data_IF_928223336681
#
_entry.id   IF_928223336681
#
_cell.length_a   1.000
_cell.length_b   1.000
_cell.length_c   1.000
_cell.angle_alpha   90.00
_cell.angle_beta   90.00
_cell.angle_gamma   90.00
#
_symmetry.space_group_name_H-M   'P 1'
#
loop_
_entity.id
_entity.type
_entity.pdbx_description
1 polymer ?
#
# COMPACT_ATOMS: atom_id res chain seq x y z
N UNK A 1 -2.10 14.41 -13.84
CA UNK A 1 -3.33 13.19 -14.24
C UNK A 1 -4.81 13.54 -13.51
N UNK A 2 -6.03 13.98 -14.29
CA UNK A 2 -6.85 14.33 -13.47
C UNK A 2 -7.96 13.19 -13.18
N UNK A 3 -8.27 12.74 -11.81
CA UNK A 3 -9.02 11.32 -11.34
C UNK A 3 -10.35 11.65 -10.74
N UNK A 4 -10.21 13.22 -10.26
CA UNK A 4 -11.57 13.52 -9.25
C UNK A 4 -12.23 14.49 -10.43
N UNK A 5 -14.04 14.95 -10.24
CA UNK A 5 -14.15 16.03 -10.90
C UNK A 5 -13.40 17.07 -10.12
N UNK A 6 -13.39 18.29 -11.31
CA UNK A 6 -13.01 19.64 -10.35
C UNK A 6 -13.90 20.65 -10.92
N UNK A 7 -13.45 22.04 -10.54
CA UNK A 7 -14.70 23.44 -10.74
C UNK A 7 -13.76 24.07 -11.30
N UNK A 8 -14.27 25.34 -12.06
CA UNK A 8 -13.84 25.81 -13.06
C UNK A 8 -12.83 27.39 -11.97
N UNK A 9 -13.05 27.06 -10.50
CA UNK A 9 -12.10 28.10 -9.80
C UNK A 9 -11.11 26.92 -9.48
N UNK A 10 -10.43 25.47 -9.77
CA UNK A 10 -9.74 24.75 -9.44
C UNK A 10 -8.53 25.38 -10.46
N UNK A 11 -9.13 25.87 -11.81
CA UNK A 11 -8.39 25.66 -12.75
C UNK A 11 -7.70 27.45 -12.52
N UNK A 12 -6.65 27.86 -11.86
CA UNK A 12 -6.40 28.70 -11.84
C UNK A 12 -5.23 29.68 -12.72
N UNK A 13 -5.02 30.51 -13.36
CA UNK A 13 -4.28 31.15 -14.34
C UNK A 13 -3.42 32.35 -13.67
N UNK A 14 -2.15 32.36 -13.76
CA UNK A 14 -1.63 33.55 -13.20
C UNK A 14 -0.24 34.28 -14.02
N UNK A 15 -0.47 35.23 -14.23
CA UNK A 15 1.01 35.81 -15.28
C UNK A 15 0.89 35.56 -16.42
N UNK A 16 -0.16 35.36 -17.49
CA UNK A 16 -0.69 34.68 -18.79
C UNK A 16 -1.42 35.61 -19.67
N UNK A 17 -0.66 35.98 -20.42
CA UNK A 17 -1.54 36.91 -22.05
C UNK A 17 -2.07 36.06 -23.09
N UNK A 18 -2.12 34.71 -22.93
CA UNK A 18 -2.97 34.02 -24.07
C UNK A 18 -3.05 32.96 -23.82
N UNK A 19 -4.07 31.76 -23.73
CA UNK A 19 -4.48 30.45 -23.58
C UNK A 19 -4.77 29.76 -24.64
N UNK A 20 -4.43 28.79 -24.88
CA UNK A 20 -4.50 27.35 -26.22
C UNK A 20 -5.10 26.36 -25.48
N UNK A 21 -5.87 25.40 -25.72
CA UNK A 21 -6.62 24.19 -25.28
C UNK A 21 -6.30 23.60 -27.28
N UNK A 22 -5.37 22.61 -26.79
CA UNK A 22 -5.36 21.29 -28.25
C UNK A 22 -5.11 22.74 -29.25
N UNK A 23 -4.43 23.42 -29.22
CA UNK A 23 -3.96 24.85 -30.26
C UNK A 23 -5.14 25.33 -30.90
N UNK A 24 -6.45 25.29 -30.11
CA UNK A 24 -7.32 26.80 -30.15
C UNK A 24 -6.96 27.63 -28.94
N UNK A 25 -6.97 29.16 -29.87
CA UNK A 25 -6.61 30.11 -28.43
C UNK A 25 -8.30 30.19 -27.73
N UNK A 26 -8.31 30.71 -26.49
CA UNK A 26 -9.49 30.39 -25.70
C UNK A 26 -9.04 31.70 -24.71
N UNK A 27 -10.04 32.23 -24.03
CA UNK A 27 -9.76 32.97 -22.54
C UNK A 27 -9.48 32.04 -21.64
N UNK A 28 -9.43 32.42 -20.10
CA UNK A 28 -8.95 31.75 -19.07
C UNK A 28 -10.00 31.63 -18.42
N UNK A 29 -11.51 32.16 -18.34
CA UNK A 29 -12.73 31.83 -18.12
C UNK A 29 -12.79 30.63 -18.60
N UNK A 30 -12.58 30.74 -20.31
CA UNK A 30 -13.36 29.50 -21.14
C UNK A 30 -12.11 28.39 -20.65
N UNK A 31 -11.31 28.52 -20.84
CA UNK A 31 -10.35 27.48 -20.26
C UNK A 31 -10.77 26.42 -19.58
N UNK A 32 -10.86 27.62 -17.84
CA UNK A 32 -11.65 26.70 -16.69
C UNK A 32 -12.63 25.73 -17.13
N UNK A 33 -13.90 26.60 -17.63
CA UNK A 33 -14.93 25.66 -17.80
C UNK A 33 -14.56 24.74 -18.47
N UNK A 34 -13.82 24.41 -19.44
CA UNK A 34 -13.63 23.49 -20.32
C UNK A 34 -12.68 22.06 -19.66
N UNK A 35 -11.80 22.73 -18.82
CA UNK A 35 -11.26 21.44 -18.26
C UNK A 35 -11.96 21.45 -17.01
N UNK A 36 -12.74 21.67 -16.27
CA UNK A 36 -13.52 21.23 -15.33
C UNK A 36 -14.81 20.47 -15.57
N UNK A 37 -15.01 20.38 -17.01
CA UNK A 37 -16.16 19.99 -18.07
C UNK A 37 -15.57 18.22 -18.28
N UNK A 38 -14.10 18.14 -18.88
CA UNK A 38 -13.64 16.85 -18.98
C UNK A 38 -13.58 16.27 -18.29
N UNK A 39 -14.17 15.02 -18.78
CA UNK A 39 -14.10 13.29 -17.85
C UNK A 39 -13.01 12.66 -18.69
N UNK A 40 -12.91 12.28 -19.60
CA UNK A 40 -11.51 11.60 -20.24
C UNK A 40 -11.11 12.15 -21.14
N UNK A 41 -9.88 11.95 -21.11
CA UNK A 41 -8.80 11.90 -22.41
C UNK A 41 -7.69 12.81 -21.96
N UNK A 42 -6.91 12.76 -22.93
CA UNK A 42 -5.88 13.99 -22.54
C UNK A 42 -6.07 15.25 -23.37
N UNK A 43 -5.71 16.23 -22.41
CA UNK A 43 -6.12 17.64 -23.09
C UNK A 43 -4.32 18.65 -22.99
N UNK A 44 -3.89 19.11 -24.11
CA UNK A 44 -2.68 19.88 -24.02
C UNK A 44 -2.95 21.29 -23.78
N UNK A 45 -2.48 21.99 -22.90
CA UNK A 45 -2.34 23.30 -22.10
C UNK A 45 -1.47 23.75 -22.89
N UNK A 46 -1.35 25.19 -23.61
CA UNK A 46 -0.73 25.61 -24.17
C UNK A 46 -0.95 27.37 -23.65
N UNK A 47 -0.30 27.58 -22.32
CA UNK A 47 0.36 29.48 -21.57
C UNK A 47 1.18 29.61 -21.95
N UNK A 48 1.06 31.32 -22.65
CA UNK A 48 2.09 32.16 -23.11
C UNK A 48 2.09 33.71 -22.29
N UNK A 49 3.34 34.52 -22.09
CA UNK A 49 3.64 35.52 -21.57
C UNK A 49 4.53 36.18 -22.08
N UNK A 50 4.11 37.27 -23.56
CA UNK A 50 5.15 37.30 -24.24
C UNK A 50 6.00 36.39 -25.46
N UNK A 51 7.43 36.24 -25.21
CA UNK A 51 8.36 35.31 -25.66
C UNK A 51 7.99 33.97 -25.26
N UNK A 52 7.58 33.72 -23.99
CA UNK A 52 7.66 32.69 -23.28
C UNK A 52 6.20 31.87 -23.19
N UNK A 53 6.23 30.72 -24.02
CA UNK A 53 5.26 29.87 -24.06
C UNK A 53 5.84 28.67 -22.95
N UNK A 54 4.74 27.88 -22.71
CA UNK A 54 4.63 26.37 -21.71
C UNK A 54 3.43 25.81 -21.94
N UNK A 55 3.46 24.59 -21.75
CA UNK A 55 2.95 23.19 -22.32
C UNK A 55 2.48 22.42 -21.32
N UNK A 56 1.58 22.43 -20.97
CA UNK A 56 0.95 21.06 -19.96
C UNK A 56 -0.02 20.10 -20.24
N UNK A 57 0.36 18.59 -20.52
CA UNK A 57 -0.67 17.73 -20.59
C UNK A 57 -1.24 17.39 -19.67
N UNK A 58 -2.63 17.55 -19.29
CA UNK A 58 -3.97 17.21 -18.45
C UNK A 58 -4.61 15.30 -18.88
N UNK A 59 -4.05 14.54 -18.36
CA UNK A 59 -5.11 13.23 -19.09
C UNK A 59 -5.64 13.16 -17.50
N UNK A 60 -7.26 13.20 -18.17
CA UNK A 60 -8.55 12.89 -17.28
C UNK A 60 -8.56 11.59 -17.21
N UNK A 61 -9.02 10.86 -15.99
CA UNK A 61 -9.55 9.59 -16.03
C UNK A 61 -10.67 9.62 -15.04
N UNK A 62 -11.69 10.26 -15.07
CA UNK A 62 -12.76 10.06 -14.03
C UNK A 62 -13.51 8.88 -15.00
N UNK A 63 -13.69 8.04 -13.73
CA UNK A 63 -14.36 7.16 -13.73
C UNK A 63 -15.76 7.32 -13.49
N UNK A 64 -17.12 6.53 -14.26
CA UNK A 64 -18.54 7.09 -13.78
C UNK A 64 -18.49 6.05 -12.51
N UNK A 65 -19.59 6.21 -11.25
CA UNK A 65 -19.49 5.47 -10.05
C UNK A 65 -19.93 4.11 -10.88
N UNK A 66 -21.04 3.91 -11.48
CA UNK A 66 -21.04 2.59 -11.86
C UNK A 66 -20.80 1.49 -12.49
N UNK A 67 -19.60 2.61 -13.49
CA UNK A 67 -18.86 1.52 -13.75
C UNK A 67 -17.56 1.20 -12.60
N UNK A 68 -17.36 1.67 -11.70
CA UNK A 68 -16.23 1.37 -10.74
C UNK A 68 -17.18 0.32 -9.90
N UNK A 69 -18.38 0.17 -9.18
CA UNK A 69 -19.28 0.02 -8.59
C UNK A 69 -19.47 -1.64 -9.66
N UNK A 70 -19.18 -1.96 -11.19
CA UNK A 70 -18.83 -2.98 -11.33
C UNK A 70 -17.59 -3.80 -11.45
N UNK A 71 -16.99 -2.53 -10.96
CA UNK A 71 -15.76 -3.11 -11.17
C UNK A 71 -15.13 -3.64 -9.22
N UNK A 72 -15.96 -3.21 -8.55
CA UNK A 72 -16.60 -3.82 -7.12
C UNK A 72 -17.44 -5.11 -7.16
N UNK A 73 -18.11 -5.02 -7.60
CA UNK A 73 -18.96 -6.11 -7.75
C UNK A 73 -17.72 -7.51 -8.00
N UNK A 74 -17.22 -7.34 -9.47
CA UNK A 74 -16.58 -8.00 -10.02
C UNK A 74 -15.33 -8.94 -9.20
N UNK A 75 -14.71 -8.18 -8.29
CA UNK A 75 -13.47 -7.98 -6.96
C UNK A 75 -14.03 -9.43 -5.68
N UNK A 76 -15.59 -8.76 -5.66
CA UNK A 76 -16.34 -9.06 -4.24
C UNK A 76 -16.77 -10.74 -4.62
N UNK A 77 -17.18 -10.78 -5.72
CA UNK A 77 -17.43 -12.05 -6.38
C UNK A 77 -15.96 -13.19 -6.36
N UNK A 78 -15.24 -12.65 -7.06
CA UNK A 78 -13.57 -13.25 -7.17
C UNK A 78 -13.47 -13.90 -5.51
N UNK A 79 -13.03 -12.53 -4.86
CA UNK A 79 -13.15 -12.77 -3.21
C UNK A 79 -14.41 -14.18 -2.37
N UNK A 80 -15.55 -14.21 -3.06
CA UNK A 80 -16.05 -14.84 -2.43
C UNK A 80 -15.86 -16.11 -3.14
N UNK A 81 -15.64 -16.62 -3.96
CA UNK A 81 -14.72 -18.00 -4.59
C UNK A 81 -13.69 -18.63 -4.25
N UNK A 82 -13.05 -17.53 -3.08
CA UNK A 82 -12.12 -17.98 -2.09
C UNK A 82 -10.90 -18.52 -2.96
N UNK A 83 -10.91 -18.43 -4.57
CA UNK A 83 -9.41 -19.05 -5.54
C UNK A 83 -8.73 -18.23 -6.16
N UNK A 84 -7.62 -18.04 -5.59
CA UNK A 84 -6.87 -16.87 -6.54
C UNK A 84 -5.70 -18.05 -7.30
N UNK A 85 -6.39 -17.43 -8.92
CA UNK A 85 -5.26 -17.92 -9.76
C UNK A 85 -5.43 -17.15 -11.19
N UNK A 86 -4.54 -17.61 -12.28
CA UNK A 86 -4.60 -16.62 -13.70
C UNK A 86 -5.62 -16.51 -14.36
N UNK A 87 -6.59 -17.98 -14.43
CA UNK A 87 -8.22 -17.64 -15.01
C UNK A 87 -9.04 -17.15 -13.66
N UNK A 88 -8.88 -17.23 -12.54
CA UNK A 88 -9.80 -16.11 -11.86
C UNK A 88 -9.48 -14.52 -11.97
N UNK A 89 -8.42 -14.29 -12.59
CA UNK A 89 -8.27 -12.82 -12.47
C UNK A 89 -8.76 -12.54 -13.59
N UNK A 90 -8.30 -13.34 -15.04
CA UNK A 90 -8.77 -12.99 -16.03
C UNK A 90 -10.54 -13.13 -16.02
N UNK A 91 -10.99 -14.40 -15.43
CA UNK A 91 -12.73 -14.15 -14.97
C UNK A 91 -13.07 -12.58 -14.23
N UNK A 92 -12.61 -12.03 -13.73
CA UNK A 92 -12.57 -10.74 -12.54
C UNK A 92 -11.90 -9.64 -13.77
N UNK A 93 -11.84 -9.60 -14.62
CA UNK A 93 -11.01 -8.57 -16.15
C UNK A 93 -11.89 -8.77 -17.36
N UNK A 94 -12.52 -9.60 -17.07
CA UNK A 94 -13.75 -9.92 -18.22
C UNK A 94 -15.22 -9.22 -17.97
N UNK A 95 -15.23 -9.41 -16.66
CA UNK A 95 -16.72 -9.17 -15.47
C UNK A 95 -16.76 -7.73 -15.56
N UNK A 96 -15.58 -6.98 -14.76
CA UNK A 96 -14.92 -5.74 -14.66
C UNK A 96 -14.99 -5.13 -15.84
N UNK A 97 -14.59 -5.60 -16.78
CA UNK A 97 -14.19 -4.83 -18.18
C UNK A 97 -15.83 -4.07 -18.96
N UNK A 98 -17.16 -4.17 -18.71
CA UNK A 98 -18.41 -3.57 -18.79
C UNK A 98 -18.58 -2.03 -18.38
N UNK A 99 -17.65 -2.23 -17.63
CA UNK A 99 -17.27 -0.53 -17.24
C UNK A 99 -16.15 0.37 -17.85
N UNK A 100 -16.45 1.08 -18.43
CA UNK A 100 -15.55 1.44 -19.41
C UNK A 100 -14.42 2.33 -18.74
N UNK A 101 -14.99 3.19 -18.04
CA UNK A 101 -14.57 4.64 -17.78
C UNK A 101 -13.33 4.00 -16.59
N UNK A 102 -14.19 3.06 -16.12
CA UNK A 102 -13.42 2.71 -14.29
C UNK A 102 -11.72 1.12 -14.92
N UNK A 103 -11.95 1.76 -16.46
CA UNK A 103 -10.47 1.05 -16.81
C UNK A 103 -9.14 0.92 -15.79
N UNK A 104 -8.79 1.97 -15.73
CA UNK A 104 -7.98 2.34 -14.51
C UNK A 104 -7.70 2.11 -12.88
N UNK A 105 -8.84 1.10 -12.17
CA UNK A 105 -9.22 1.05 -10.96
C UNK A 105 -9.20 -0.52 -11.46
N UNK A 106 -9.68 -1.32 -12.25
CA UNK A 106 -9.78 -2.20 -12.58
C UNK A 106 -8.45 -2.95 -13.02
N UNK A 107 -7.73 -2.23 -13.79
CA UNK A 107 -6.18 -2.46 -14.02
C UNK A 107 -5.41 -2.66 -12.45
N UNK A 108 -5.61 -1.65 -11.84
CA UNK A 108 -4.39 -1.23 -10.67
C UNK A 108 -5.14 -2.73 -9.56
N UNK A 109 -6.29 -3.26 -9.38
CA UNK A 109 -6.79 -4.38 -8.79
C UNK A 109 -6.32 -5.50 -9.14
N UNK A 110 -6.06 -5.39 -10.51
CA UNK A 110 -5.55 -6.18 -11.27
C UNK A 110 -4.25 -6.97 -11.47
N UNK A 111 -3.24 -5.77 -11.54
CA UNK A 111 -2.30 -5.23 -11.28
C UNK A 111 -1.90 -5.89 -10.01
N UNK A 112 -2.47 -5.90 -8.94
CA UNK A 112 -2.05 -6.09 -7.12
C UNK A 112 -2.67 -7.82 -6.99
N UNK A 113 -4.01 -8.50 -7.57
CA UNK A 113 -3.95 -9.72 -7.33
C UNK A 113 -2.94 -10.12 -8.30
N UNK A 114 -2.48 -9.67 -9.79
CA UNK A 114 -1.07 -10.80 -10.40
C UNK A 114 0.00 -10.66 -9.63
N UNK A 115 0.43 -9.94 -8.84
CA UNK A 115 1.64 -9.52 -7.41
C UNK A 115 1.33 -10.13 -6.17
N UNK A 116 -0.04 -10.38 -5.95
CA UNK A 116 -0.60 -11.27 -4.72
C UNK A 116 -0.01 -13.21 -5.43
N UNK A 117 -0.51 -13.05 -6.68
CA UNK A 117 -0.26 -14.63 -7.33
C UNK A 117 1.21 -14.69 -7.37
N UNK A 118 1.89 -13.45 -7.93
CA UNK A 118 3.10 -13.78 -8.24
C UNK A 118 4.16 -14.27 -6.48
N UNK A 119 3.52 -13.28 -5.80
CA UNK A 119 4.21 -13.67 -4.48
C UNK A 119 4.06 -14.90 -3.56
N UNK A 120 2.95 -15.59 -4.09
CA UNK A 120 2.60 -16.50 -3.80
C UNK A 120 3.06 -17.89 -4.32
N UNK A 121 3.43 -17.62 -5.53
CA UNK A 121 3.42 -18.68 -6.68
C UNK A 121 5.17 -19.10 -6.19
N UNK A 122 5.28 -20.34 -5.87
CA UNK A 122 6.22 -20.72 -5.88
C UNK A 122 7.48 -20.99 -7.28
N UNK A 123 6.39 -20.20 -8.55
CA UNK A 123 6.69 -20.05 -9.94
C UNK A 123 7.92 -19.32 -10.09
N UNK A 124 8.87 -20.17 -9.56
CA UNK A 124 9.94 -19.26 -9.81
C UNK A 124 10.85 -18.62 -8.68
N UNK A 125 11.52 -18.64 -7.83
CA UNK A 125 11.58 -18.32 -6.52
C UNK A 125 13.07 -17.73 -7.11
N UNK A 126 13.16 -16.18 -7.17
CA UNK A 126 14.05 -15.64 -8.19
C UNK A 126 13.83 -14.81 -9.86
N UNK A 127 12.91 -15.25 -9.87
CA UNK A 127 12.89 -14.30 -11.44
C UNK A 127 11.79 -12.70 -10.98
N UNK A 128 13.56 -11.88 -11.79
CA UNK A 128 13.36 -10.56 -11.46
C UNK A 128 13.20 -10.39 -12.13
N UNK A 129 12.90 -8.39 -12.81
CA UNK A 129 12.78 -8.29 -13.45
C UNK A 129 14.06 -7.11 -14.48
N UNK A 130 14.13 -6.91 -15.28
CA UNK A 130 15.64 -6.30 -15.77
C UNK A 130 16.00 -5.16 -14.81
N UNK A 131 15.82 -4.66 -13.87
CA UNK A 131 16.45 -3.98 -12.12
C UNK A 131 16.72 -5.06 -11.68
N UNK A 132 16.39 -6.46 -11.16
CA UNK A 132 17.11 -7.51 -10.49
C UNK A 132 16.07 -7.05 -9.27
N UNK A 133 15.02 -6.48 -9.20
CA UNK A 133 14.16 -6.42 -8.41
C UNK A 133 12.81 -7.83 -8.52
N UNK A 134 11.94 -8.10 -7.40
CA UNK A 134 11.12 -9.01 -7.85
C UNK A 134 9.96 -8.95 -8.58
N UNK A 135 9.33 -9.46 -9.63
CA UNK A 135 8.15 -9.38 -10.43
C UNK A 135 7.13 -9.07 -9.73
N UNK A 136 6.82 -9.07 -8.55
CA UNK A 136 5.68 -8.87 -7.80
C UNK A 136 5.75 -7.73 -7.26
N UNK A 137 7.12 -7.06 -7.08
CA UNK A 137 7.32 -5.68 -6.53
C UNK A 137 6.37 -4.72 -7.78
N UNK A 138 7.07 -5.16 -9.17
CA UNK A 138 6.35 -3.75 -10.14
C UNK A 138 5.15 -3.85 -10.26
N UNK A 139 4.19 -5.13 -9.78
CA UNK A 139 2.96 -5.04 -10.03
C UNK A 139 2.62 -4.48 -8.48
N UNK A 140 2.87 -4.51 -7.26
CA UNK A 140 2.27 -3.62 -6.40
C UNK A 140 3.02 -1.89 -6.56
N UNK A 141 3.78 -2.01 -7.29
CA UNK A 141 3.86 -0.28 -7.26
C UNK A 141 3.08 0.03 -8.27
N UNK A 142 2.62 -1.07 -9.51
CA UNK A 142 1.54 -0.41 -10.60
C UNK A 142 0.35 -0.07 -9.76
N UNK A 143 0.22 -0.92 -9.32
CA UNK A 143 -0.98 -1.18 -7.86
C UNK A 143 -1.65 0.35 -7.87
N UNK A 144 -0.14 0.69 -6.75
CA UNK A 144 0.02 1.49 -6.00
C UNK A 144 -0.94 3.08 -6.89
N UNK A 145 0.15 2.96 -7.97
CA UNK A 145 0.36 4.55 -8.89
C UNK A 145 -1.49 4.65 -9.65
N UNK A 146 -2.20 2.92 -9.74
CA UNK A 146 -3.35 3.51 -10.60
C UNK A 146 -4.50 3.53 -9.23
N UNK A 147 -4.28 3.18 -8.16
CA UNK A 147 -5.54 2.70 -7.13
C UNK A 147 -5.37 4.53 -5.96
N UNK A 148 -4.07 4.37 -6.05
CA UNK A 148 -3.66 5.56 -4.37
C UNK A 148 -4.66 6.96 -4.66
N UNK A 149 -5.52 7.06 -6.24
CA UNK A 149 -6.28 8.19 -6.60
C UNK A 149 -7.64 8.05 -6.33
N UNK A 150 -8.51 7.23 -6.24
CA UNK A 150 -9.54 6.32 -5.81
C UNK A 150 -9.91 6.04 -4.59
N UNK A 151 -11.00 7.00 -4.09
CA UNK A 151 -11.85 6.83 -2.87
C UNK A 151 -13.03 5.58 -2.62
N UNK A 152 -11.84 4.60 -2.79
CA UNK A 152 -12.60 3.20 -2.53
C UNK A 152 -12.00 2.21 -1.63
N UNK A 153 -13.01 1.25 -1.04
CA UNK A 153 -12.64 0.38 0.32
C UNK A 153 -11.66 -0.54 -0.69
N UNK A 154 -11.68 -0.98 -1.65
CA UNK A 154 -10.45 -2.44 -2.32
C UNK A 154 -9.31 -1.01 -2.69
N UNK A 155 -9.10 -0.41 -2.88
CA UNK A 155 -8.77 0.69 -3.34
C UNK A 155 -7.73 1.30 -2.19
N UNK A 156 -7.89 1.48 -1.12
CA UNK A 156 -7.97 1.86 0.12
C UNK A 156 -7.01 0.28 1.20
N UNK A 157 -8.02 -0.56 0.87
CA UNK A 157 -7.40 -1.94 1.31
C UNK A 157 -5.86 -2.60 0.88
N UNK A 158 -5.97 -1.92 -0.53
CA UNK A 158 -4.67 -2.54 -1.15
C UNK A 158 -3.85 -1.49 -1.06
N UNK A 159 -3.44 -0.44 -1.48
CA UNK A 159 -2.72 0.54 -0.89
C UNK A 159 -1.90 0.55 0.59
N UNK A 160 -2.68 0.09 1.39
CA UNK A 160 -2.68 0.00 2.90
C UNK A 160 -1.80 -1.62 3.00
N UNK A 161 -2.67 -2.36 2.50
CA UNK A 161 -1.40 -4.01 2.82
C UNK A 161 -0.48 -3.70 1.83
N UNK A 162 -0.03 -2.96 0.81
CA UNK A 162 1.22 -2.67 0.17
C UNK A 162 2.33 -1.90 0.50
N UNK A 163 1.83 -0.84 1.17
CA UNK A 163 2.85 0.30 2.17
C UNK A 163 2.88 -0.68 2.86
N UNK A 164 2.26 -1.54 4.14
CA UNK A 164 2.59 -2.41 5.24
C UNK A 164 3.39 -2.79 4.35
N UNK A 165 3.49 -3.45 3.22
CA UNK A 165 4.63 -5.10 2.86
C UNK A 165 5.76 -3.53 2.71
N UNK A 166 6.02 -2.95 2.56
CA UNK A 166 7.31 -2.14 2.42
C UNK A 166 8.08 -1.56 3.64
N UNK A 167 7.18 -1.94 5.01
CA UNK A 167 7.31 -1.56 6.40
C UNK A 167 7.07 0.53 5.93
N UNK A 168 6.45 1.06 5.52
CA UNK A 168 6.19 2.24 5.46
C UNK A 168 4.35 2.60 6.21
N UNK A 169 4.84 2.47 7.37
CA UNK A 169 3.61 2.25 8.38
C UNK A 169 3.40 3.79 8.36
N UNK A 170 3.35 4.60 8.84
CA UNK A 170 3.00 6.06 8.55
C UNK A 170 1.62 5.78 7.24
N UNK A 171 2.31 5.25 6.49
CA UNK A 171 1.62 6.04 4.92
C UNK A 171 0.21 4.68 4.83
N UNK A 172 0.66 3.16 5.43
CA UNK A 172 -0.74 2.44 5.69
C UNK A 172 -1.24 2.64 6.66
N UNK A 173 -1.26 3.70 7.94
CA UNK A 173 -2.27 3.98 8.58
C UNK A 173 -2.79 5.14 7.97
N UNK A 174 -2.54 5.89 7.00
CA UNK A 174 -3.06 6.84 6.57
C UNK A 174 -4.11 6.39 5.11
N UNK A 175 -3.49 4.98 4.71
CA UNK A 175 -4.32 4.97 3.03
C UNK A 175 -5.20 3.60 3.61
N UNK A 176 -5.65 3.41 4.72
CA UNK A 176 -6.11 1.98 4.81
C UNK A 176 -7.31 2.34 5.87
N UNK A 177 -8.54 2.12 6.08
CA UNK A 177 -9.87 2.23 6.76
C UNK A 177 -10.23 0.82 7.01
N UNK A 178 -9.05 -0.51 6.95
CA UNK A 178 -9.26 -1.53 7.99
C UNK A 178 -8.31 -1.27 9.50
N UNK A 179 -8.97 -1.67 10.13
CA UNK A 179 -8.67 -1.59 11.53
C UNK A 179 -7.36 -2.53 12.14
N UNK A 180 -7.92 -3.37 11.10
CA UNK A 180 -6.49 -4.95 11.49
C UNK A 180 -4.94 -4.42 11.20
N UNK A 181 -5.42 -3.91 9.54
CA UNK A 181 -3.96 -3.24 8.64
C UNK A 181 -3.43 -2.01 9.42
N UNK A 182 -4.04 -0.97 10.01
CA UNK A 182 -4.32 0.32 10.49
C UNK A 182 -3.15 0.09 11.95
N UNK A 183 -3.80 -0.72 12.56
CA UNK A 183 -3.10 -1.09 14.20
C UNK A 183 -2.48 -1.57 14.19
N UNK A 184 -1.56 -2.85 13.53
CA UNK A 184 -0.61 -3.62 13.33
C UNK A 184 0.53 -2.57 12.58
N UNK A 185 -0.03 -1.60 12.00
CA UNK A 185 1.12 -0.37 11.13
C UNK A 185 1.44 0.28 12.49
N UNK A 186 0.48 0.87 12.92
CA UNK A 186 0.28 2.10 14.02
C UNK A 186 1.22 1.36 15.50
N UNK A 187 1.38 0.10 15.47
CA UNK A 187 2.24 -0.36 16.62
C UNK A 187 3.79 -0.53 15.95
N UNK A 188 4.11 -1.09 14.76
CA UNK A 188 5.16 -0.61 13.81
C UNK A 188 5.61 0.95 14.58
N UNK A 189 4.86 1.42 14.24
CA UNK A 189 5.42 2.97 14.23
C UNK A 189 5.55 3.20 15.08
N UNK A 190 4.89 2.82 16.08
CA UNK A 190 5.47 3.40 17.64
C UNK A 190 6.30 2.83 18.64
N UNK A 191 6.83 1.51 17.98
CA UNK A 191 8.14 0.70 18.23
C UNK A 191 8.86 1.13 17.66
N UNK A 192 9.11 1.67 16.43
CA UNK A 192 10.20 2.10 15.26
C UNK A 192 10.53 4.14 16.36
N UNK A 193 9.62 4.63 16.64
CA UNK A 193 9.90 5.57 17.27
C UNK A 193 10.16 5.64 18.76
N UNK A 194 10.45 4.30 19.34
CA UNK A 194 11.24 4.53 20.38
C UNK A 194 10.12 4.83 21.62
N UNK A 195 8.65 4.93 21.72
CA UNK A 195 8.09 5.32 22.67
C UNK A 195 7.04 4.50 23.28
N UNK A 196 6.22 4.86 24.38
CA UNK A 196 5.31 3.51 24.81
C UNK A 196 4.53 3.02 23.66
N UNK A 197 4.58 1.44 23.37
CA UNK A 197 3.78 1.36 22.49
C UNK A 197 2.88 0.08 23.18
N UNK A 198 1.21 -0.29 22.25
CA UNK A 198 0.43 -0.87 23.05
C UNK A 198 0.80 -2.44 22.98
N UNK A 199 1.38 -3.38 24.26
CA UNK A 199 1.45 -4.73 24.19
C UNK A 199 0.60 -5.74 24.10
N UNK A 200 -0.92 -5.19 24.66
CA UNK A 200 -2.04 -6.36 24.65
C UNK A 200 -2.07 -6.28 23.25
N UNK A 201 -2.66 -7.95 23.15
CA UNK A 201 -3.43 -8.37 21.47
C UNK A 201 -4.35 -7.40 21.05
N UNK A 202 -4.07 -7.24 19.39
CA UNK A 202 -4.53 -6.73 18.84
C UNK A 202 -6.11 -7.33 17.72
N UNK A 203 -5.85 -8.81 18.51
CA UNK A 203 -6.79 -10.01 17.23
C UNK A 203 -8.23 -9.84 17.31
N UNK A 204 -8.81 -8.89 18.56
CA UNK A 204 -10.36 -9.03 19.11
C UNK A 204 -10.86 -8.07 18.48
N UNK A 205 -10.06 -7.26 17.51
CA UNK A 205 -10.88 -5.51 16.52
C UNK A 205 -11.30 -6.88 15.14
N UNK A 206 -12.73 -6.43 15.27
CA UNK A 206 -13.82 -6.19 13.72
C UNK A 206 -12.97 -6.17 12.83
N UNK A 207 -13.10 -7.16 11.56
CA UNK A 207 -12.45 -6.62 10.32
C UNK A 207 -13.60 -6.70 9.48
N UNK A 208 -12.86 -5.62 8.07
CA UNK A 208 -13.47 -5.85 7.09
C UNK A 208 -13.08 -6.81 6.16
N UNK A 209 -13.89 -7.35 4.98
CA UNK A 209 -14.17 -8.63 4.56
C UNK A 209 -12.27 -8.35 3.40
N UNK A 210 -12.26 -6.95 2.73
CA UNK A 210 -11.23 -7.03 1.92
C UNK A 210 -9.75 -7.01 2.05
N UNK A 211 -9.49 -6.72 3.52
CA UNK A 211 -7.89 -6.73 3.97
C UNK A 211 -7.51 -8.42 3.93
N UNK A 212 -8.17 -9.26 4.48
CA UNK A 212 -7.96 -10.64 4.69
C UNK A 212 -8.05 -10.96 3.44
N UNK A 213 -9.09 -10.96 2.48
CA UNK A 213 -9.17 -11.48 1.43
C UNK A 213 -8.67 -11.29 0.24
N UNK A 214 -7.62 -9.82 0.23
CA UNK A 214 -6.33 -9.50 -0.63
C UNK A 214 -5.48 -10.05 -0.05
N UNK A 215 -5.14 -10.50 0.94
CA UNK A 215 -3.66 -10.55 1.41
C UNK A 215 -3.27 -11.94 1.04
N UNK A 216 -2.14 -11.93 0.87
CA UNK A 216 -1.33 -13.34 0.70
C UNK A 216 -0.98 -14.18 1.90
N UNK A 217 -0.77 -15.75 1.90
CA UNK A 217 -0.65 -15.98 3.08
C UNK A 217 0.59 -15.72 4.13
N UNK A 218 1.77 -15.33 3.54
CA UNK A 218 2.84 -14.31 4.12
C UNK A 218 2.69 -13.13 4.84
N UNK A 219 1.27 -12.24 4.36
CA UNK A 219 1.41 -11.17 4.70
C UNK A 219 0.09 -11.80 6.43
N UNK A 220 -0.76 -12.62 5.42
CA UNK A 220 -1.78 -12.98 6.77
C UNK A 220 -0.43 -13.11 8.07
N UNK A 221 0.43 -14.31 8.17
CA UNK A 221 1.62 -14.96 9.06
C UNK A 221 1.89 -13.38 9.65
N UNK A 222 2.18 -12.66 8.74
CA UNK A 222 3.07 -11.19 9.68
C UNK A 222 1.89 -10.12 10.18
N UNK A 223 0.55 -10.60 9.55
CA UNK A 223 -0.19 -9.47 10.03
C UNK A 223 -1.11 -10.20 11.70
N UNK A 224 -0.83 -11.69 11.58
CA UNK A 224 -1.17 -12.16 13.10
C UNK A 224 0.14 -11.98 14.10
N UNK A 225 1.07 -12.45 13.72
CA UNK A 225 2.38 -11.78 14.53
C UNK A 225 2.12 -10.43 14.65
N UNK A 226 2.11 -9.82 14.03
CA UNK A 226 1.94 -8.04 14.34
C UNK A 226 1.18 -8.23 15.44
N UNK A 227 -0.41 -8.91 15.21
CA UNK A 227 -0.88 -8.78 16.33
C UNK A 227 -0.67 -9.62 17.60
N UNK A 228 -0.38 -9.90 17.54
CA UNK A 228 0.44 -10.90 18.77
C UNK A 228 0.56 -9.87 20.30
N UNK A 229 0.18 -10.27 21.56
CA UNK A 229 0.89 -9.42 22.68
C UNK A 229 2.10 -9.77 22.76
N UNK A 230 2.87 -8.43 22.92
CA UNK A 230 4.50 -8.19 23.27
C UNK A 230 4.77 -7.88 24.47
N UNK A 231 3.26 -8.55 25.72
CA UNK A 231 3.68 -9.10 26.80
C UNK A 231 4.33 -9.96 27.87
N UNK A 232 5.01 -11.10 26.54
CA UNK A 232 5.12 -12.48 26.92
C UNK A 232 4.26 -13.44 27.27
N UNK A 233 2.97 -13.24 27.21
CA UNK A 233 2.33 -14.14 26.89
C UNK A 233 2.09 -15.04 25.63
N UNK A 234 2.28 -14.32 24.41
CA UNK A 234 2.08 -15.55 23.39
C UNK A 234 3.51 -15.42 22.42
N UNK A 235 4.50 -15.49 23.72
CA UNK A 235 6.26 -15.74 23.06
C UNK A 235 6.06 -16.86 22.15
N UNK A 236 5.28 -18.04 22.19
CA UNK A 236 5.28 -19.35 21.62
C UNK A 236 4.84 -19.16 19.55
N UNK A 237 4.09 -18.56 19.51
CA UNK A 237 3.31 -17.61 18.19
C UNK A 237 4.87 -17.21 17.40
N UNK A 238 5.71 -15.98 18.64
CA UNK A 238 6.75 -15.46 18.02
C UNK A 238 7.61 -16.63 17.53
N UNK A 239 8.03 -17.57 18.26
CA UNK A 239 9.16 -18.53 17.96
C UNK A 239 8.59 -19.48 17.07
N UNK A 240 7.87 -19.98 16.60
CA UNK A 240 7.10 -20.45 15.32
C UNK A 240 7.54 -20.36 14.39
N UNK A 241 7.59 -18.57 13.76
CA UNK A 241 8.01 -18.31 12.89
C UNK A 241 9.62 -18.20 12.87
N UNK A 242 10.19 -17.72 13.63
CA UNK A 242 11.79 -17.96 13.37
C UNK A 242 12.53 -18.73 12.88
N UNK A 243 12.24 -19.89 12.11
CA UNK A 243 12.87 -21.54 11.72
C UNK A 243 12.48 -21.06 10.22
N UNK A 244 11.58 -20.09 9.76
CA UNK A 244 11.57 -19.60 8.28
C UNK A 244 12.32 -18.46 7.64
N UNK A 245 12.38 -17.48 8.76
CA UNK A 245 13.19 -16.39 8.60
C UNK A 245 14.20 -15.77 7.70
N UNK A 246 14.89 -17.11 7.34
CA UNK A 246 15.71 -17.19 6.75
C UNK A 246 15.31 -17.38 4.92
N UNK A 247 13.60 -17.81 4.72
CA UNK A 247 13.19 -17.92 3.80
C UNK A 247 12.32 -16.69 3.46
N UNK A 248 12.06 -15.80 4.21
CA UNK A 248 11.44 -14.43 4.26
C UNK A 248 12.02 -13.86 3.01
N UNK A 249 11.80 -12.85 2.57
CA UNK A 249 11.94 -11.76 1.99
C UNK A 249 12.57 -10.74 3.24
N UNK A 250 13.65 -9.74 2.80
CA UNK A 250 14.33 -8.75 3.37
C UNK A 250 12.97 -7.70 4.41
N UNK A 251 12.26 -7.57 3.71
CA UNK A 251 11.22 -6.72 4.56
C UNK A 251 10.15 -8.02 5.08
N UNK A 252 9.99 -8.33 4.78
CA UNK A 252 9.28 -9.88 5.91
C UNK A 252 10.21 -9.77 7.09
N UNK A 253 11.27 -10.12 7.38
CA UNK A 253 12.48 -10.39 7.73
C UNK A 253 12.79 -8.65 9.15
N UNK A 254 12.30 -7.73 8.31
CA UNK A 254 12.82 -6.98 9.49
C UNK A 254 11.32 -6.80 10.52
N UNK A 255 10.11 -7.06 9.57
CA UNK A 255 8.77 -6.76 10.83
C UNK A 255 9.22 -8.28 12.05
N UNK A 256 9.84 -9.38 11.58
CA UNK A 256 9.41 -10.56 12.11
C UNK A 256 10.63 -10.24 13.28
N UNK A 257 12.15 -9.96 13.01
CA UNK A 257 12.84 -9.46 13.68
C UNK A 257 12.81 -8.38 14.67
N UNK A 258 11.87 -7.60 14.77
CA UNK A 258 11.61 -5.99 15.62
C UNK A 258 10.22 -6.75 16.68
N UNK A 259 9.48 -7.95 16.41
CA UNK A 259 8.69 -8.42 16.56
C UNK A 259 9.27 -9.35 18.01
N UNK A 260 9.70 -10.16 17.28
CA UNK A 260 10.84 -11.22 17.87
C UNK A 260 11.81 -10.22 19.33
N UNK A 261 12.45 -9.39 19.02
CA UNK A 261 13.15 -8.47 20.09
C UNK A 261 12.95 -8.36 21.07
N UNK A 262 11.26 -7.75 20.57
CA UNK A 262 10.54 -7.06 21.76
C UNK A 262 10.15 -8.58 22.49
N UNK A 263 9.21 -9.49 21.75
CA UNK A 263 8.89 -10.36 22.64
C UNK A 263 9.23 -11.67 23.42
N UNK A 264 10.57 -11.35 23.28
CA UNK A 264 12.00 -12.44 23.33
C UNK A 264 12.51 -11.39 24.72
N UNK A 265 12.42 -10.47 24.73
CA UNK A 265 12.80 -9.29 26.07
C UNK A 265 12.00 -9.43 26.91
N UNK A 266 10.44 -9.48 26.81
CA UNK A 266 9.28 -9.48 27.30
C UNK A 266 9.62 -10.59 28.42
N UNK A 267 9.37 -12.00 27.99
CA UNK A 267 10.21 -13.28 28.62
C UNK A 267 11.13 -13.26 29.29
N UNK A 268 12.35 -12.56 28.91
CA UNK A 268 13.44 -12.52 29.28
C UNK A 268 14.65 -13.45 29.35
N UNK A 269 14.17 -13.42 27.66
CA UNK A 269 15.23 -14.02 26.88
C UNK A 269 16.20 -13.08 26.39
N UNK A 270 17.21 -12.59 26.79
CA UNK A 270 18.04 -11.65 26.98
C UNK A 270 19.27 -12.16 25.48
N UNK A 271 19.66 -13.06 25.29
CA UNK A 271 20.06 -13.93 24.35
C UNK A 271 19.27 -13.69 22.71
N UNK A 272 18.50 -14.23 22.77
CA UNK A 272 17.54 -14.30 21.45
C UNK A 272 17.17 -12.78 21.39
N UNK A 273 16.77 -12.00 22.31
CA UNK A 273 16.15 -10.43 22.25
C UNK A 273 17.49 -9.38 21.57
N UNK A 274 19.08 -10.09 22.09
CA UNK A 274 19.85 -9.10 21.27
C UNK A 274 20.10 -9.53 20.35
N UNK A 275 20.39 -10.84 19.95
CA UNK A 275 20.51 -11.79 18.34
C UNK A 275 19.56 -10.87 17.36
N UNK A 276 18.00 -11.08 17.91
CA UNK A 276 17.52 -9.74 16.42
C UNK A 276 17.44 -8.59 16.31
N UNK A 277 17.73 -7.81 17.59
CA UNK A 277 18.15 -6.65 17.65
C UNK A 277 19.53 -5.78 16.97
N UNK A 278 20.47 -6.70 16.89
CA UNK A 278 21.57 -6.09 17.07
C UNK A 278 21.76 -6.54 15.34
N UNK A 279 20.75 -7.59 14.90
CA UNK A 279 20.54 -7.79 13.41
C UNK A 279 19.81 -6.37 12.64
N UNK A 280 19.08 -5.60 13.22
CA UNK A 280 18.53 -4.52 12.62
C UNK A 280 19.33 -2.92 13.27
N UNK A 281 19.90 -3.54 13.42
CA UNK A 281 21.38 -1.96 14.27
C UNK A 281 21.47 -0.96 13.53
N UNK A 282 21.70 -1.09 12.10
CA UNK A 282 22.56 -0.53 10.63
C UNK A 282 20.90 0.15 9.81
N UNK A 283 19.62 0.03 10.05
CA UNK A 283 18.74 0.26 9.22
C UNK A 283 18.36 1.93 9.82
N UNK A 284 18.18 2.34 8.97
CA UNK A 284 18.16 3.87 9.20
C UNK A 284 16.47 4.32 10.03
N UNK A 285 15.48 3.02 9.60
CA UNK A 285 14.85 3.59 10.69
C UNK A 285 14.57 2.83 12.31
N UNK A 286 15.31 2.34 12.73
CA UNK A 286 15.35 1.29 13.95
C UNK A 286 16.18 2.60 14.85
N UNK A 287 17.47 3.59 14.59
CA UNK A 287 17.72 4.41 15.21
C UNK A 287 17.24 4.35 16.75
N UNK A 288 16.19 4.81 16.35
CA UNK A 288 15.48 5.24 18.05
C UNK A 288 14.52 4.34 19.19
N UNK A 289 14.30 3.13 18.28
CA UNK A 289 14.10 2.09 18.62
C UNK A 289 15.00 1.28 19.72
N UNK A 290 16.24 1.23 18.99
CA UNK A 290 17.87 0.39 18.86
C UNK A 290 18.03 0.91 20.08
N UNK A 291 18.56 2.59 20.63
CA UNK A 291 18.94 2.81 21.53
C UNK A 291 18.04 2.49 22.93
N UNK A 292 16.62 2.77 22.76
CA UNK A 292 15.25 1.96 24.03
C UNK A 292 15.47 1.20 23.88
N UNK A 293 15.44 0.09 23.20
CA UNK A 293 15.73 -1.72 22.95
C UNK A 293 16.99 -1.96 24.08
N UNK A 294 18.06 -1.09 23.53
CA UNK A 294 19.22 -1.39 24.42
C UNK A 294 19.46 -1.21 25.57
N UNK A 295 18.77 -0.54 26.22
CA UNK A 295 18.77 0.41 27.75
C UNK A 295 17.91 -0.49 28.71
N UNK A 296 16.57 -1.10 27.81
CA UNK A 296 15.67 -2.17 28.22
C UNK A 296 16.53 -3.37 28.63
N UNK A 297 17.08 -3.66 27.86
CA UNK A 297 17.85 -5.15 27.29
C UNK A 297 19.34 -5.43 28.13
N UNK A 298 19.56 -3.93 28.84
CA UNK A 298 20.40 -4.12 29.73
C UNK A 298 19.99 -4.00 31.32
N UNK A 299 18.73 -3.58 31.33
CA UNK A 299 17.66 -3.06 32.80
C UNK A 299 17.08 -4.34 32.86
N UNK A 300 16.84 -5.56 32.46
CA UNK A 300 16.44 -6.60 32.35
C UNK A 300 17.33 -7.68 32.43
N UNK A 301 18.88 -7.44 32.18
CA UNK A 301 19.80 -8.75 32.46
C UNK A 301 20.64 -8.37 33.68
N UNK A 302 20.07 -7.51 34.40
CA UNK A 302 20.54 -7.80 35.57
C UNK A 302 19.98 -8.19 36.75
#
# INVERSE_FOLDING_TARGET
MVTSPSVSADWVTSDVESIAINGRETSPSEAAGFLASVKVGVQTVAVSNGPLERRFEFDFCLAEEDDLCLVDQALEKLISSRELGRNAIDTFIMRAGRGVTARRYREGVAAYLYGVLAREAVEDPGRVDASGAPIYEQRYNSAVSLLSTFDRPAAEAICGLVALHYNQFELAVRKTNSHRVSDVAARFRSLLAGGAFVTTSLADRSHGSFDRALSDSVTEDLMDLGATALDGTQSSMVTQLLPSLGELRPQDQFKVRLIAAEALLAVGDIDGASRHGEALRHSKETGAWYAGFRTRLQEVGR
#
